data_IF_949019061544
#
_entry.id   IF_949019061544
#
_cell.length_a   1.000
_cell.length_b   1.000
_cell.length_c   1.000
_cell.angle_alpha   90.00
_cell.angle_beta   90.00
_cell.angle_gamma   90.00
#
_symmetry.space_group_name_H-M   'P 1'
#
loop_
_entity.id
_entity.type
_entity.pdbx_description
1 polymer ?
#
# COMPACT_ATOMS: atom_id res chain seq x y z
N UNK A 1 -19.48 -18.88 12.98
CA UNK A 1 -18.56 -17.45 12.66
C UNK A 1 -16.99 -18.04 12.93
N UNK A 2 -16.22 -17.00 11.73
CA UNK A 2 -15.03 -17.13 11.42
C UNK A 2 -14.46 -16.38 13.19
N UNK A 3 -13.31 -16.94 13.76
CA UNK A 3 -12.94 -16.35 14.84
C UNK A 3 -12.13 -14.98 14.66
N UNK A 4 -12.69 -14.31 14.62
CA UNK A 4 -12.74 -12.21 14.57
C UNK A 4 -11.06 -12.84 15.08
N UNK A 5 -10.43 -13.38 15.77
CA UNK A 5 -9.30 -13.04 16.11
C UNK A 5 -8.11 -13.64 14.97
N UNK A 6 -8.31 -14.91 15.25
CA UNK A 6 -7.66 -15.54 14.09
C UNK A 6 -7.78 -14.77 12.98
N UNK A 7 -8.67 -14.53 12.38
CA UNK A 7 -9.04 -13.33 11.21
C UNK A 7 -7.93 -11.90 10.79
N UNK A 8 -8.11 -11.33 11.97
CA UNK A 8 -6.79 -9.88 12.61
C UNK A 8 -5.55 -10.81 12.35
N UNK A 9 -5.34 -11.55 12.87
CA UNK A 9 -3.37 -12.15 12.66
C UNK A 9 -3.49 -12.58 11.47
N UNK A 10 -3.86 -13.37 10.79
CA UNK A 10 -3.43 -13.60 8.93
C UNK A 10 -3.77 -12.26 8.44
N UNK A 11 -4.78 -11.36 8.66
CA UNK A 11 -4.82 -9.77 7.56
C UNK A 11 -3.18 -9.30 8.10
N UNK A 12 -2.74 -9.10 9.74
CA UNK A 12 -1.61 -8.92 9.65
C UNK A 12 -0.60 -8.86 9.16
N UNK A 13 -0.33 -10.42 8.91
CA UNK A 13 0.60 -11.05 8.26
C UNK A 13 0.48 -10.64 6.82
N UNK A 14 -0.54 -10.43 6.01
CA UNK A 14 -0.35 -10.04 4.39
C UNK A 14 -0.43 -8.37 4.66
N UNK A 15 -0.83 -7.17 5.46
CA UNK A 15 -0.66 -6.32 5.61
C UNK A 15 1.23 -6.15 5.48
N UNK A 16 1.81 -6.97 6.44
CA UNK A 16 3.29 -6.91 6.53
C UNK A 16 3.82 -6.97 5.19
N UNK A 17 3.69 -7.74 4.11
CA UNK A 17 3.81 -7.93 2.87
C UNK A 17 4.31 -7.01 2.24
N UNK A 18 4.28 -5.24 2.79
CA UNK A 18 4.38 -4.05 2.53
C UNK A 18 6.07 -4.37 1.89
N UNK A 19 6.77 -5.16 3.20
CA UNK A 19 8.39 -4.74 2.79
C UNK A 19 8.85 -5.23 1.61
N UNK A 20 7.92 -6.35 1.33
CA UNK A 20 8.22 -6.73 -0.14
C UNK A 20 7.79 -6.31 -1.47
N UNK A 21 6.60 -5.78 -1.39
CA UNK A 21 6.42 -4.39 -2.07
C UNK A 21 7.21 -3.16 -2.58
N UNK A 22 7.55 -2.97 -1.77
CA UNK A 22 8.90 -1.84 -1.35
C UNK A 22 9.64 -2.37 -1.78
N UNK A 23 10.68 -3.98 -1.46
CA UNK A 23 11.45 -3.67 -2.24
C UNK A 23 11.92 -4.79 -3.78
N UNK A 24 10.34 -4.56 -4.19
CA UNK A 24 10.41 -5.14 -5.46
C UNK A 24 10.45 -3.93 -6.42
N UNK A 25 10.04 -2.79 -5.71
CA UNK A 25 10.18 -1.09 -6.55
C UNK A 25 11.84 -0.99 -6.69
N UNK A 26 12.26 -1.59 -6.05
CA UNK A 26 13.83 -0.85 -6.51
C UNK A 26 14.50 -1.20 -7.80
N UNK A 27 14.35 -2.62 -8.49
CA UNK A 27 14.32 -2.63 -9.94
C UNK A 27 14.04 -1.45 -10.97
N UNK A 28 12.65 -1.54 -10.56
CA UNK A 28 11.98 -0.74 -11.95
C UNK A 28 12.44 0.95 -11.37
N UNK A 29 12.67 1.42 -10.24
CA UNK A 29 13.32 2.34 -10.09
C UNK A 29 14.33 2.91 -10.59
N UNK A 30 15.25 1.95 -10.62
CA UNK A 30 16.79 2.05 -11.24
C UNK A 30 16.66 1.77 -12.24
N UNK A 31 15.93 1.19 -13.19
CA UNK A 31 16.13 1.75 -14.73
C UNK A 31 15.59 2.62 -14.71
N UNK A 32 14.85 3.12 -14.19
CA UNK A 32 14.21 4.79 -14.61
C UNK A 32 15.36 5.68 -14.35
N UNK A 33 16.17 5.17 -13.23
CA UNK A 33 17.24 6.47 -12.96
C UNK A 33 18.68 6.12 -14.34
N UNK A 34 18.80 4.93 -14.26
CA UNK A 34 19.42 5.18 -16.02
C UNK A 34 19.28 6.13 -17.04
N UNK A 35 17.85 6.67 -16.87
CA UNK A 35 17.00 7.26 -18.24
C UNK A 35 16.38 8.41 -17.38
N UNK A 36 16.84 9.50 -16.19
CA UNK A 36 16.08 10.48 -15.89
C UNK A 36 15.41 11.40 -16.91
N UNK A 37 16.07 11.33 -18.26
CA UNK A 37 15.38 12.28 -19.12
C UNK A 37 14.27 12.05 -20.27
N UNK A 38 13.57 10.95 -19.97
CA UNK A 38 12.96 10.23 -20.83
C UNK A 38 11.01 10.27 -20.41
N UNK A 39 10.36 10.53 -21.31
CA UNK A 39 9.05 10.50 -20.58
C UNK A 39 8.78 9.18 -19.95
N UNK A 40 9.08 8.06 -19.89
CA UNK A 40 9.16 7.28 -19.25
C UNK A 40 9.64 6.86 -17.81
N UNK A 41 10.95 7.44 -18.20
CA UNK A 41 11.25 7.81 -16.23
C UNK A 41 9.92 8.59 -15.60
N UNK A 42 9.04 9.86 -15.99
CA UNK A 42 8.74 10.19 -15.53
C UNK A 42 7.67 9.83 -14.90
N UNK A 43 6.97 8.60 -15.53
CA UNK A 43 5.79 7.57 -15.12
C UNK A 43 6.00 6.82 -14.57
N UNK A 44 7.53 6.36 -14.26
CA UNK A 44 8.27 5.44 -13.26
C UNK A 44 8.13 5.49 -11.97
N UNK A 45 8.42 7.16 -12.30
CA UNK A 45 8.76 7.74 -10.84
C UNK A 45 7.41 8.53 -10.14
N UNK A 46 6.13 8.53 -10.83
CA UNK A 46 4.63 8.50 -10.27
C UNK A 46 4.18 7.22 -10.13
N UNK A 47 4.62 6.20 -10.70
CA UNK A 47 3.83 4.62 -10.42
C UNK A 47 4.99 4.21 -8.84
N UNK A 48 6.20 4.89 -8.91
CA UNK A 48 7.19 4.46 -7.68
C UNK A 48 6.55 4.70 -6.35
N UNK A 49 6.32 6.64 -6.45
CA UNK A 49 5.72 7.08 -5.39
C UNK A 49 4.47 6.70 -5.06
N UNK A 50 3.81 6.12 -6.16
CA UNK A 50 2.30 5.98 -5.91
C UNK A 50 2.08 4.55 -5.03
N UNK A 51 3.17 3.55 -5.49
CA UNK A 51 3.05 2.33 -4.56
C UNK A 51 3.83 1.99 -3.32
N UNK A 52 5.13 3.47 -3.22
CA UNK A 52 5.21 3.92 -1.60
C UNK A 52 4.18 3.91 -1.11
N UNK A 53 3.21 5.02 -1.40
CA UNK A 53 2.38 5.36 -0.39
C UNK A 53 1.06 4.45 -0.11
N UNK A 54 1.21 3.53 -0.97
CA UNK A 54 0.25 2.51 -0.65
C UNK A 54 1.19 1.24 0.02
N UNK A 55 2.06 1.22 -0.15
CA UNK A 55 2.90 0.42 1.16
C UNK A 55 3.17 1.36 3.05
N UNK A 56 3.47 2.40 2.48
CA UNK A 56 2.97 3.12 3.55
C UNK A 56 1.73 3.42 4.28
N UNK A 57 1.16 3.02 4.13
CA UNK A 57 -0.84 3.03 4.31
C UNK A 57 -1.08 1.62 5.04
N UNK A 58 -0.25 0.60 3.80
CA UNK A 58 -0.66 -0.67 4.43
C UNK A 58 0.13 -1.18 5.84
N UNK A 59 1.46 -0.37 5.87
CA UNK A 59 2.01 -0.48 7.07
C UNK A 59 1.44 0.25 8.29
N UNK A 60 0.72 1.44 8.21
CA UNK A 60 -0.08 2.13 9.21
C UNK A 60 -1.39 1.47 9.23
N UNK A 61 -2.29 0.74 8.31
CA UNK A 61 -3.23 0.19 8.82
C UNK A 61 -2.69 -1.22 9.72
N UNK A 62 -1.75 -2.06 9.32
CA UNK A 62 -1.40 -2.84 9.72
C UNK A 62 -1.19 -2.63 11.31
N UNK A 63 -0.47 -1.42 11.72
CA UNK A 63 -0.04 -0.99 13.16
C UNK A 63 -1.48 -0.84 13.99
N UNK A 64 -2.30 -0.06 13.35
CA UNK A 64 -3.76 0.58 13.74
C UNK A 64 -4.75 -0.81 14.21
N UNK A 65 -4.41 -1.78 13.22
CA UNK A 65 -5.03 -3.23 13.61
C UNK A 65 -4.59 -3.41 14.96
N UNK A 66 -3.19 -3.77 15.01
CA UNK A 66 -2.79 -4.30 16.43
C UNK A 66 -3.06 -3.66 17.63
N UNK A 67 -3.12 -2.14 17.18
CA UNK A 67 -3.84 -1.15 18.29
C UNK A 67 -5.07 -1.61 19.22
N UNK A 68 -5.84 -2.11 17.72
CA UNK A 68 -7.29 -2.39 17.90
C UNK A 68 -7.18 -3.44 18.59
N UNK A 69 -6.32 -4.99 18.42
CA UNK A 69 -6.42 -6.19 19.22
C UNK A 69 -6.26 -6.07 20.37
N UNK A 70 -4.83 -4.81 20.85
CA UNK A 70 -5.08 -4.73 22.24
C UNK A 70 -5.62 -3.71 22.91
N UNK A 71 -6.63 -3.13 22.43
CA UNK A 71 -7.27 -1.97 23.28
C UNK A 71 -9.03 -2.55 22.95
N UNK A 72 -9.59 -2.87 24.41
CA UNK A 72 -10.34 -3.74 24.31
C UNK A 72 -11.74 -2.59 23.61
N UNK A 73 -11.33 -1.20 23.77
CA UNK A 73 -12.61 -0.05 24.12
C UNK A 73 -12.00 0.71 22.35
N UNK A 74 -13.13 0.30 21.43
CA UNK A 74 -13.11 1.06 20.24
C UNK A 74 -13.59 2.65 19.82
N UNK A 75 -14.23 2.80 20.78
CA UNK A 75 -14.91 4.50 21.01
C UNK A 75 -14.03 5.38 21.17
N UNK A 76 -12.64 4.85 22.11
CA UNK A 76 -11.85 5.76 22.45
C UNK A 76 -10.71 5.97 21.43
N UNK A 77 -10.43 4.97 20.69
CA UNK A 77 -9.75 4.81 19.60
C UNK A 77 -10.41 5.33 18.45
N UNK A 78 -11.63 5.29 17.71
CA UNK A 78 -12.35 6.24 16.61
C UNK A 78 -12.56 8.23 17.19
N UNK A 79 -12.54 8.13 18.46
CA UNK A 79 -12.17 9.43 19.47
C UNK A 79 -10.86 10.13 18.98
N UNK A 80 -9.62 8.93 19.34
CA UNK A 80 -8.57 9.43 18.99
C UNK A 80 -8.19 9.28 17.76
N UNK A 81 -8.83 9.15 16.45
CA UNK A 81 -8.71 8.80 14.94
C UNK A 81 -9.04 10.07 14.45
N UNK A 82 -10.70 10.41 15.18
CA UNK A 82 -11.66 11.89 15.11
C UNK A 82 -10.48 13.24 15.25
N UNK A 83 -9.72 12.87 16.85
CA UNK A 83 -9.11 14.18 16.76
C UNK A 83 -7.89 14.38 16.50
N UNK A 84 -7.36 13.20 15.49
CA UNK A 84 -6.09 13.51 15.03
C UNK A 84 -6.27 13.68 12.84
N UNK A 85 -7.65 13.63 12.28
CA UNK A 85 -8.05 13.74 11.19
C UNK A 85 -9.18 14.08 11.01
N UNK A 86 -9.22 15.24 12.06
CA UNK A 86 -10.38 15.93 11.54
C UNK A 86 -12.22 15.25 11.10
N UNK A 87 -11.96 14.14 11.27
CA UNK A 87 -13.26 13.04 10.64
C UNK A 87 -14.41 13.17 11.89
N UNK A 88 -15.91 13.44 11.56
CA UNK A 88 -16.71 13.47 12.15
C UNK A 88 -16.99 12.14 12.69
N UNK A 89 -16.82 11.71 14.43
CA UNK A 89 -17.10 10.50 15.04
C UNK A 89 -18.72 10.39 15.31
N UNK A 90 -18.44 9.99 14.16
CA UNK A 90 -20.72 9.73 14.12
C UNK A 90 -20.85 8.24 13.76
N UNK A 91 -19.91 7.56 13.15
CA UNK A 91 -19.93 5.95 13.09
C UNK A 91 -19.31 4.91 13.41
N UNK A 92 -19.10 4.60 14.72
CA UNK A 92 -18.37 3.19 14.69
C UNK A 92 -18.59 1.88 14.03
N UNK A 93 -17.33 2.47 12.66
CA UNK A 93 -17.01 1.90 11.80
C UNK A 93 -16.69 0.08 11.87
N UNK A 94 -17.87 -0.71 12.15
CA UNK A 94 -17.37 -2.26 11.85
C UNK A 94 -16.16 -2.68 11.62
N UNK A 95 -15.48 -3.57 12.18
CA UNK A 95 -14.31 -3.87 12.38
C UNK A 95 -14.20 -4.89 10.95
N UNK A 96 -14.75 -5.41 10.09
CA UNK A 96 -15.32 -5.86 8.82
C UNK A 96 -15.38 -4.81 8.00
N UNK A 97 -15.83 -3.71 8.61
CA UNK A 97 -15.79 -2.76 7.43
C UNK A 97 -14.06 -1.73 6.78
N UNK A 98 -13.56 -2.16 8.19
CA UNK A 98 -12.45 -1.72 8.30
C UNK A 98 -11.50 -3.22 7.18
N UNK A 99 -11.95 -3.80 7.81
CA UNK A 99 -11.32 -4.96 6.54
C UNK A 99 -11.03 -4.93 5.36
N UNK A 100 -12.20 -4.77 4.50
CA UNK A 100 -12.85 -4.35 3.05
C UNK A 100 -11.97 -3.37 2.86
N UNK A 101 -11.70 -2.08 3.75
CA UNK A 101 -11.02 -1.08 3.04
C UNK A 101 -9.52 -1.36 3.03
N UNK A 102 -8.81 -2.18 4.10
CA UNK A 102 -7.27 -2.60 3.90
C UNK A 102 -7.23 -3.71 2.83
N UNK A 103 -8.04 -4.59 2.33
CA UNK A 103 -7.86 -5.56 1.57
C UNK A 103 -7.72 -4.78 -0.01
N UNK A 104 -8.84 -3.70 0.02
CA UNK A 104 -9.03 -2.99 -1.40
C UNK A 104 -7.21 -2.12 -1.48
N UNK A 105 -6.93 -1.41 -0.26
CA UNK A 105 -5.57 -1.13 -0.01
C UNK A 105 -4.77 -1.89 -1.09
N UNK A 106 -4.61 -3.06 -0.55
CA UNK A 106 -3.70 -4.25 -0.88
C UNK A 106 -3.94 -4.37 -1.84
N UNK A 107 -5.14 -4.49 -2.86
CA UNK A 107 -5.27 -4.87 -4.40
C UNK A 107 -4.80 -3.89 -4.88
N UNK A 108 -4.82 -2.13 -4.46
CA UNK A 108 -4.00 -0.84 -5.50
C UNK A 108 -2.85 -1.03 -5.28
N UNK A 109 -2.32 -1.69 -4.02
CA UNK A 109 -0.52 -1.95 -4.00
C UNK A 109 -0.28 -2.50 -4.95
N UNK A 110 -0.60 -3.62 -5.44
CA UNK A 110 -0.66 -4.59 -6.30
C UNK A 110 -0.87 -4.40 -7.86
N UNK A 111 -1.52 -3.47 -8.08
CA UNK A 111 -2.02 -2.81 -9.50
C UNK A 111 -1.34 -2.12 -9.39
N UNK A 112 -0.54 -1.44 -8.33
CA UNK A 112 0.22 0.00 -8.77
C UNK A 112 1.75 -0.86 -9.35
N UNK A 113 2.14 -1.68 -8.44
CA UNK A 113 3.60 -2.50 -8.10
C UNK A 113 3.09 -2.82 -10.06
N UNK A 114 2.25 -3.73 -10.54
CA UNK A 114 2.39 -4.63 -11.63
C UNK A 114 2.45 -3.27 -12.80
N UNK A 115 1.55 -2.42 -12.25
CA UNK A 115 2.05 -1.08 -13.37
C UNK A 115 3.49 -0.45 -13.29
N UNK A 116 3.72 -0.33 -11.96
CA UNK A 116 5.40 -0.21 -12.35
C UNK A 116 6.37 -0.80 -13.04
N UNK A 117 6.07 -2.20 -13.01
CA UNK A 117 6.91 -3.20 -13.62
C UNK A 117 6.47 -3.35 -15.12
N UNK A 118 5.80 -3.10 -15.07
CA UNK A 118 5.29 -2.83 -16.96
C UNK A 118 5.71 -1.70 -17.56
N UNK A 119 5.21 -0.92 -16.56
CA UNK A 119 6.26 0.53 -17.63
C UNK A 119 7.94 0.64 -17.22
N UNK A 120 8.65 -0.51 -16.12
CA UNK A 120 9.91 -0.14 -16.30
C UNK A 120 10.50 -1.64 -17.68
N UNK A 121 9.48 -2.96 -18.25
CA UNK A 121 10.02 -3.25 -19.26
C UNK A 121 9.27 -2.55 -20.69
N UNK A 122 8.18 -1.82 -20.65
CA UNK A 122 8.49 -1.21 -22.07
C UNK A 122 9.45 -0.02 -21.74
N UNK A 123 9.99 0.33 -20.72
CA UNK A 123 11.26 1.47 -21.09
C UNK A 123 12.92 0.63 -21.31
N UNK A 124 12.84 -0.53 -20.58
CA UNK A 124 13.90 -1.52 -21.43
C UNK A 124 13.92 -1.84 -22.98
N UNK A 125 12.77 -2.38 -23.47
CA UNK A 125 11.99 -2.77 -25.08
C UNK A 125 12.41 -1.75 -25.66
N UNK A 126 11.74 -0.02 -24.97
CA UNK A 126 12.48 0.64 -26.20
C UNK A 126 13.81 1.13 -26.32
N UNK A 127 14.27 1.37 -25.29
CA UNK A 127 16.18 1.38 -25.12
C UNK A 127 16.60 0.39 -26.07
N UNK A 128 16.43 -0.93 -26.03
CA UNK A 128 16.85 -2.07 -26.41
C UNK A 128 16.66 -1.95 -27.97
N UNK A 129 15.24 -1.27 -28.69
CA UNK A 129 14.89 -1.10 -30.25
C UNK A 129 15.65 0.16 -30.33
N UNK A 130 15.93 1.02 -29.58
CA UNK A 130 16.53 2.70 -29.75
C UNK A 130 17.88 2.53 -30.23
N UNK A 131 18.71 1.56 -29.47
CA UNK A 131 20.28 1.47 -29.75
C UNK A 131 20.95 0.05 -30.96
N UNK A 132 19.57 -0.59 -31.95
CA UNK A 132 20.33 -0.77 -32.80
C UNK A 132 19.91 -0.01 -33.86
#
# INVERSE_FOLDING_TARGET
>A
MPDIMLTHRIMRIHLSSWRYFAALTLPPLFVGFLHLASWGSLVSLVLFISTHYYCWRLWLDGRLFQLIENNENLLEFDAGMACIWGERSGEVRDIAQRWRGAVRLFYRAIVSLILLWLAALVNVVYWVSTSQ
#
